data_IF_339444559757
#
_entry.id   IF_339444559757
#
_cell.length_a   1.000
_cell.length_b   1.000
_cell.length_c   1.000
_cell.angle_alpha   90.00
_cell.angle_beta   90.00
_cell.angle_gamma   90.00
#
_symmetry.space_group_name_H-M   'P 1'
#
loop_
_entity.id
_entity.type
_entity.pdbx_description
1 polymer ?
#
# COMPACT_ATOMS: atom_id res chain seq x y z
N UNK A 1 2.83 -15.39 11.26
CA UNK A 1 1.57 -14.64 10.79
C UNK A 1 1.25 -13.82 11.70
N UNK A 2 1.68 -12.56 12.34
CA UNK A 2 1.51 -12.22 13.89
C UNK A 2 1.21 -10.67 13.85
N UNK A 3 2.05 -10.17 12.54
CA UNK A 3 2.24 -8.72 12.03
C UNK A 3 1.82 -8.46 10.28
N UNK A 4 0.87 -7.71 10.38
CA UNK A 4 -0.38 -7.57 9.16
C UNK A 4 -0.84 -9.17 8.47
N UNK A 5 -1.85 -9.83 9.56
CA UNK A 5 -1.57 -10.94 8.83
C UNK A 5 -2.83 -11.30 7.72
N UNK A 6 -3.54 -10.90 8.07
CA UNK A 6 -4.52 -10.47 6.26
C UNK A 6 -3.13 -10.17 4.67
N UNK A 7 -2.26 -9.49 4.84
CA UNK A 7 -1.41 -9.37 3.88
C UNK A 7 -0.56 -10.30 3.48
N UNK A 8 -0.06 -10.92 5.00
CA UNK A 8 0.99 -12.01 4.31
C UNK A 8 0.07 -13.32 4.08
N UNK A 9 -0.94 -13.36 4.83
CA UNK A 9 -2.25 -14.93 4.21
C UNK A 9 -2.31 -14.86 2.48
N UNK A 10 -2.29 -13.49 2.33
CA UNK A 10 -3.24 -13.58 0.74
C UNK A 10 -1.41 -13.48 -0.37
N UNK A 11 -0.42 -13.19 0.30
CA UNK A 11 0.78 -13.12 -0.14
C UNK A 11 0.85 -15.08 -0.44
N UNK A 12 0.61 -15.28 0.83
CA UNK A 12 0.94 -16.74 0.88
C UNK A 12 -0.08 -17.33 -0.13
N UNK A 13 -1.20 -17.41 -0.29
CA UNK A 13 -2.42 -17.78 -0.86
C UNK A 13 -2.04 -17.50 -2.34
N UNK A 14 -1.56 -16.21 -2.66
CA UNK A 14 -0.79 -15.84 -3.83
C UNK A 14 0.36 -16.52 -4.51
N UNK A 15 1.25 -17.32 -3.20
CA UNK A 15 2.54 -18.35 -3.80
C UNK A 15 3.39 -16.98 -3.63
N UNK A 16 3.71 -15.64 -3.30
CA UNK A 16 4.33 -14.46 -3.30
C UNK A 16 5.60 -15.01 -2.16
N UNK A 17 4.86 -14.86 -0.74
CA UNK A 17 5.79 -15.53 0.05
C UNK A 17 5.31 -16.73 0.93
N UNK A 18 6.31 -16.70 2.22
CA UNK A 18 6.35 -18.12 2.47
C UNK A 18 7.45 -17.78 4.10
N UNK A 19 6.54 -17.76 5.22
CA UNK A 19 7.24 -17.42 6.41
C UNK A 19 8.03 -18.96 7.32
N UNK A 20 7.60 -19.96 6.80
CA UNK A 20 8.24 -20.94 7.33
C UNK A 20 9.31 -22.60 6.04
N UNK A 21 10.40 -21.96 6.10
CA UNK A 21 11.08 -23.53 5.38
C UNK A 21 10.40 -24.58 5.53
N UNK A 22 10.06 -25.00 4.52
CA UNK A 22 9.86 -26.43 4.74
C UNK A 22 11.22 -27.66 4.49
N UNK A 23 10.90 -28.20 5.56
CA UNK A 23 11.89 -29.80 5.59
C UNK A 23 11.70 -30.55 4.74
N UNK A 24 10.27 -30.48 3.81
CA UNK A 24 10.40 -31.61 2.75
C UNK A 24 10.67 -30.84 1.26
N UNK A 25 11.50 -30.88 0.70
CA UNK A 25 12.04 -31.02 -0.34
C UNK A 25 11.06 -30.36 -1.70
N UNK A 26 10.03 -31.73 -1.93
CA UNK A 26 8.91 -31.42 -2.74
C UNK A 26 8.23 -30.61 -2.42
N UNK A 27 7.94 -30.22 -1.46
CA UNK A 27 6.48 -29.29 -0.86
C UNK A 27 7.47 -27.96 -1.13
N UNK A 28 8.48 -27.92 -1.41
CA UNK A 28 9.05 -26.46 -1.30
C UNK A 28 9.09 -26.63 -3.07
N UNK A 29 9.56 -27.54 -4.16
CA UNK A 29 9.74 -28.00 -5.13
C UNK A 29 8.15 -27.03 -5.87
N UNK A 30 7.13 -27.70 -5.61
CA UNK A 30 5.98 -26.84 -6.47
C UNK A 30 5.33 -26.14 -5.34
N UNK A 31 5.57 -25.43 -4.49
CA UNK A 31 5.46 -24.01 -4.08
C UNK A 31 6.31 -23.30 -5.00
N UNK A 32 7.34 -23.54 -5.44
CA UNK A 32 8.75 -22.46 -6.33
C UNK A 32 7.35 -22.54 -7.62
N UNK A 33 7.11 -23.50 -8.07
CA UNK A 33 6.40 -24.12 -9.21
C UNK A 33 5.57 -23.30 -9.22
N UNK A 34 4.33 -23.08 -8.85
CA UNK A 34 3.04 -22.46 -8.21
C UNK A 34 3.61 -20.62 -8.07
N UNK A 35 4.17 -20.25 -7.36
CA UNK A 35 5.11 -18.80 -7.49
C UNK A 35 5.38 -18.69 -9.13
N UNK A 36 6.26 -18.88 -9.61
CA UNK A 36 6.38 -18.96 -10.94
C UNK A 36 5.49 -18.91 -11.92
N UNK A 37 4.90 -19.68 -11.57
CA UNK A 37 3.35 -19.84 -12.61
C UNK A 37 2.62 -18.29 -12.20
N UNK A 38 2.15 -17.84 -11.03
CA UNK A 38 1.71 -16.71 -11.05
C UNK A 38 2.39 -15.53 -11.40
N UNK A 39 3.81 -15.89 -11.41
CA UNK A 39 4.62 -14.52 -12.18
C UNK A 39 4.52 -14.44 -13.42
N UNK A 40 4.34 -15.74 -14.00
CA UNK A 40 4.40 -15.63 -15.71
C UNK A 40 3.18 -15.57 -15.78
N UNK A 41 2.04 -16.00 -15.51
CA UNK A 41 0.50 -15.51 -15.70
C UNK A 41 0.72 -13.70 -15.97
N UNK A 42 0.44 -13.11 -15.02
CA UNK A 42 0.85 -11.87 -14.48
C UNK A 42 1.41 -10.93 -15.50
N UNK A 43 2.60 -11.02 -15.66
CA UNK A 43 3.52 -10.37 -16.79
C UNK A 43 3.41 -11.14 -18.06
N UNK A 44 2.79 -12.03 -18.41
CA UNK A 44 2.31 -12.37 -20.05
C UNK A 44 0.59 -11.65 -20.27
N UNK A 45 0.00 -11.67 -19.17
CA UNK A 45 -1.39 -11.09 -19.41
C UNK A 45 -0.55 -9.28 -19.46
N UNK A 46 0.25 -8.51 -18.51
CA UNK A 46 0.83 -7.53 -18.86
C UNK A 46 1.18 -7.23 -19.87
N UNK A 47 2.37 -7.66 -20.66
CA UNK A 47 2.50 -8.02 -22.15
C UNK A 47 1.58 -8.11 -23.08
N UNK A 48 0.53 -8.43 -23.12
CA UNK A 48 -0.73 -8.35 -23.88
C UNK A 48 -1.06 -7.20 -24.11
N UNK A 49 -1.75 -6.24 -22.61
CA UNK A 49 -1.87 -5.49 -22.39
C UNK A 49 -1.24 -3.98 -22.80
N UNK A 50 -0.17 -4.10 -22.97
CA UNK A 50 1.18 -2.94 -23.23
C UNK A 50 0.90 -3.06 -24.69
N UNK A 51 0.85 -4.81 -25.50
CA UNK A 51 0.98 -4.55 -26.94
C UNK A 51 -0.67 -3.86 -27.43
N UNK A 52 -1.68 -4.25 -26.96
CA UNK A 52 -2.95 -3.56 -27.25
C UNK A 52 -2.72 -2.34 -27.45
N UNK A 53 -2.14 -1.36 -26.55
CA UNK A 53 -2.23 -0.12 -26.32
C UNK A 53 -1.49 0.60 -26.95
N UNK A 54 -0.36 -0.51 -27.63
CA UNK A 54 0.45 0.19 -28.98
C UNK A 54 -0.33 0.06 -30.02
N UNK A 55 -0.71 -0.47 -30.33
CA UNK A 55 -1.93 -0.91 -31.40
C UNK A 55 -2.86 0.07 -31.62
N UNK A 56 -3.25 0.03 -30.54
CA UNK A 56 -5.06 0.77 -30.53
C UNK A 56 -4.09 2.64 -30.15
N UNK A 57 -2.93 3.22 -30.49
CA UNK A 57 -2.69 4.36 -30.36
C UNK A 57 -3.09 5.42 -31.25
N UNK A 58 -4.07 4.71 -32.14
CA UNK A 58 -4.66 5.81 -33.29
C UNK A 58 -5.96 6.18 -32.86
N UNK A 59 -6.53 5.56 -31.89
CA UNK A 59 -8.15 5.70 -31.57
C UNK A 59 -8.20 5.91 -30.48
N UNK A 60 -8.43 7.29 -30.07
CA UNK A 60 -8.38 8.37 -28.66
C UNK A 60 -9.37 7.25 -27.77
N UNK A 61 -10.33 6.72 -27.88
CA UNK A 61 -11.34 6.62 -27.40
C UNK A 61 -10.81 4.94 -26.48
N UNK A 62 -10.19 3.88 -27.72
CA UNK A 62 -9.45 2.63 -27.49
C UNK A 62 -8.19 2.52 -26.17
N UNK A 63 -7.49 3.71 -27.05
CA UNK A 63 -6.00 3.93 -26.23
C UNK A 63 -6.43 4.16 -24.97
N UNK A 64 -7.39 5.31 -24.62
CA UNK A 64 -7.65 5.87 -23.70
C UNK A 64 -8.25 4.57 -22.32
N UNK A 65 -9.08 3.83 -22.87
CA UNK A 65 -9.51 2.43 -22.23
C UNK A 65 -8.19 1.69 -22.04
N UNK A 66 -7.53 1.23 -22.76
CA UNK A 66 -6.23 0.54 -22.71
C UNK A 66 -4.83 0.84 -21.35
N UNK A 67 -5.25 2.40 -21.73
CA UNK A 67 -3.78 2.90 -20.99
C UNK A 67 -4.02 2.73 -19.46
N UNK A 68 -5.85 2.98 -18.77
CA UNK A 68 -5.63 2.86 -17.31
C UNK A 68 -5.68 1.62 -16.57
N UNK A 69 -5.70 0.66 -17.72
CA UNK A 69 -5.62 -1.06 -17.32
C UNK A 69 -4.04 -1.24 -17.37
N UNK A 70 -3.25 -0.98 -18.33
CA UNK A 70 -1.97 -1.43 -18.89
C UNK A 70 -1.21 -0.50 -17.56
N UNK A 71 -1.40 0.69 -17.42
CA UNK A 71 -0.71 1.63 -16.11
C UNK A 71 -0.91 0.90 -15.13
N UNK A 72 -2.11 -0.10 -14.45
CA UNK A 72 -1.94 -0.58 -13.43
C UNK A 72 -1.72 -1.72 -12.84
N UNK A 73 -1.32 -2.87 -14.80
CA UNK A 73 -0.87 -3.92 -14.29
C UNK A 73 0.81 -3.47 -14.35
N UNK A 74 1.35 -2.41 -15.09
CA UNK A 74 2.44 -1.91 -15.68
C UNK A 74 3.18 -1.79 -13.65
N UNK A 75 1.82 -0.90 -12.92
CA UNK A 75 2.44 -0.65 -11.42
C UNK A 75 2.57 -2.06 -10.42
N UNK A 76 1.85 -3.01 -10.82
CA UNK A 76 2.12 -4.38 -10.46
C UNK A 76 3.21 -4.90 -10.88
N UNK A 77 3.31 -5.33 -11.90
CA UNK A 77 4.87 -5.78 -12.01
C UNK A 77 5.86 -5.23 -11.35
N UNK A 78 5.74 -3.58 -11.00
CA UNK A 78 6.60 -2.73 -10.62
C UNK A 78 7.54 -3.19 -8.67
N UNK A 79 5.50 -3.48 -8.66
CA UNK A 79 5.45 -3.55 -7.02
C UNK A 79 5.92 -4.79 -6.65
N UNK A 80 5.20 -5.94 -7.44
CA UNK A 80 5.90 -7.40 -7.67
C UNK A 80 7.47 -7.81 -7.50
N UNK A 81 7.86 -7.26 -8.37
CA UNK A 81 9.51 -7.22 -8.87
C UNK A 81 10.58 -6.80 -7.22
N UNK A 82 9.83 -5.57 -7.00
CA UNK A 82 10.32 -4.86 -5.87
C UNK A 82 10.14 -5.90 -4.70
N UNK A 83 9.29 -6.04 -4.63
CA UNK A 83 8.58 -7.30 -3.33
C UNK A 83 9.57 -8.63 -3.53
N UNK A 84 9.74 -8.67 -4.23
CA UNK A 84 10.63 -10.42 -4.74
C UNK A 84 12.07 -9.84 -4.44
N UNK A 85 12.62 -9.08 -4.72
CA UNK A 85 13.94 -8.75 -4.44
C UNK A 85 14.06 -8.22 -3.38
N UNK A 86 13.43 -7.33 -2.62
CA UNK A 86 13.40 -6.99 -1.14
C UNK A 86 12.85 -7.68 0.01
N UNK A 87 12.78 -9.18 -0.45
CA UNK A 87 11.62 -10.10 0.49
C UNK A 87 12.40 -10.04 1.88
N UNK A 88 14.00 -10.28 1.93
CA UNK A 88 14.62 -10.43 2.89
C UNK A 88 14.62 -9.25 4.31
N UNK A 89 14.85 -7.88 3.20
CA UNK A 89 14.68 -6.61 3.95
C UNK A 89 12.97 -6.51 4.60
N UNK A 90 12.26 -6.76 4.28
CA UNK A 90 10.94 -7.48 4.29
C UNK A 90 10.86 -7.93 5.83
N UNK A 91 11.35 -9.35 5.83
CA UNK A 91 11.91 -10.01 6.63
C UNK A 91 12.21 -9.34 8.41
N UNK A 92 13.33 -8.71 7.88
CA UNK A 92 14.30 -8.04 9.09
C UNK A 92 13.02 -6.96 9.51
N UNK A 93 12.16 -6.44 8.90
CA UNK A 93 11.55 -5.31 9.34
C UNK A 93 10.36 -5.98 10.10
N UNK A 94 10.10 -7.19 9.73
CA UNK A 94 9.06 -7.65 10.45
C UNK A 94 9.38 -8.17 11.82
N UNK A 95 11.16 -8.44 11.72
CA UNK A 95 11.46 -8.85 12.89
C UNK A 95 11.95 -7.81 13.83
N UNK A 96 12.06 -6.45 13.72
CA UNK A 96 12.41 -5.27 14.08
C UNK A 96 11.05 -4.95 15.19
N UNK A 97 9.71 -4.96 14.64
CA UNK A 97 8.04 -5.26 15.49
C UNK A 97 8.33 -6.06 16.37
N UNK A 98 9.29 -7.24 16.16
CA UNK A 98 9.02 -8.38 17.16
C UNK A 98 10.04 -8.26 18.41
N UNK A 99 11.01 -7.49 17.86
CA UNK A 99 11.71 -7.09 19.31
C UNK A 99 11.32 -6.79 20.74
N UNK A 100 11.58 -7.54 21.92
CA UNK A 100 11.22 -7.14 23.08
C UNK A 100 10.81 -5.48 23.30
N UNK A 101 11.39 -4.23 23.26
CA UNK A 101 10.94 -2.85 22.95
C UNK A 101 9.77 -2.54 21.99
N UNK A 102 9.37 -3.73 21.57
CA UNK A 102 8.08 -3.20 20.51
C UNK A 102 6.77 -3.79 21.10
N UNK A 103 7.52 -4.87 22.03
CA UNK A 103 6.07 -5.77 22.40
C UNK A 103 5.70 -4.66 23.59
N UNK A 104 4.18 -5.22 23.73
CA UNK A 104 3.66 -4.34 25.16
C UNK A 104 3.81 -4.92 26.54
N UNK A 105 3.88 -4.02 27.39
CA UNK A 105 3.90 -4.61 28.86
C UNK A 105 2.72 -4.73 29.49
N UNK A 106 1.71 -4.10 28.94
CA UNK A 106 0.21 -3.74 30.26
C UNK A 106 -0.47 -3.66 29.38
N UNK A 107 -1.41 -3.75 29.47
CA UNK A 107 -2.95 -3.89 29.01
C UNK A 107 -3.21 -2.77 28.16
N UNK A 108 -3.23 -1.43 28.70
CA UNK A 108 -3.52 -0.56 27.59
C UNK A 108 -2.42 -0.32 26.71
N UNK A 109 -0.71 -0.79 26.61
CA UNK A 109 0.06 -1.00 25.70
C UNK A 109 -0.91 -1.53 24.57
N UNK A 110 -1.05 -3.02 25.11
CA UNK A 110 -1.59 -4.17 24.17
C UNK A 110 -2.79 -3.00 23.26
N UNK A 111 -3.75 -2.77 24.10
CA UNK A 111 -4.57 -2.11 23.39
C UNK A 111 -4.41 -0.98 22.77
N UNK A 112 -3.38 -0.61 22.01
CA UNK A 112 -2.46 0.32 21.72
C UNK A 112 -2.40 -0.13 20.18
N UNK A 113 -1.48 -0.86 20.60
CA UNK A 113 -0.83 -1.72 19.48
C UNK A 113 -1.98 -2.61 18.65
N UNK A 114 -3.18 -3.09 19.30
CA UNK A 114 -4.30 -3.90 18.74
C UNK A 114 -4.95 -2.76 18.15
N UNK A 115 -5.45 -1.33 18.59
CA UNK A 115 -5.87 -0.37 17.52
C UNK A 115 -5.26 -0.11 16.42
N UNK A 116 -4.12 0.17 16.31
CA UNK A 116 -3.27 0.19 15.01
C UNK A 116 -3.20 -0.94 14.14
N UNK A 117 -3.11 -2.40 14.69
CA UNK A 117 -3.22 -3.27 14.42
C UNK A 117 -4.73 -3.72 13.42
N UNK A 118 -5.36 -3.38 14.16
CA UNK A 118 -7.42 -3.23 13.56
C UNK A 118 -7.47 -2.09 13.01
N UNK A 119 -7.05 -1.12 12.92
CA UNK A 119 -6.94 0.12 11.62
C UNK A 119 -6.28 -0.50 10.18
N UNK A 120 -5.25 -1.37 10.17
CA UNK A 120 -4.40 -1.92 9.38
C UNK A 120 -5.47 -2.94 8.30
N UNK A 121 -5.80 -3.63 9.47
CA UNK A 121 -6.67 -5.00 9.20
C UNK A 121 -7.20 -4.01 8.17
N UNK A 122 -8.38 -3.40 8.95
CA UNK A 122 -9.85 -3.14 8.55
C UNK A 122 -9.49 -2.25 7.14
N UNK A 123 -8.60 -1.69 6.98
CA UNK A 123 -8.22 -0.80 5.90
C UNK A 123 -8.12 -1.39 4.79
N UNK A 124 -7.15 -2.67 4.81
CA UNK A 124 -6.56 -3.44 3.78
C UNK A 124 -7.92 -4.64 3.29
N UNK A 125 -9.08 -4.90 4.46
CA UNK A 125 -10.22 -5.53 3.96
C UNK A 125 -10.76 -4.91 3.42
N UNK A 126 -11.56 -3.74 3.53
CA UNK A 126 -12.10 -2.85 2.63
C UNK A 126 -11.37 -2.63 1.58
N UNK A 127 -10.21 -2.11 1.62
CA UNK A 127 -9.65 -1.83 0.23
C UNK A 127 -9.93 -3.40 -0.73
N UNK A 128 -9.55 -3.93 -0.39
CA UNK A 128 -9.71 -5.36 -1.10
C UNK A 128 -11.19 -5.68 -1.61
N UNK A 129 -11.65 -5.80 -0.70
CA UNK A 129 -12.84 -5.99 -0.83
C UNK A 129 -13.98 -4.78 -1.95
N UNK A 130 -13.40 -3.35 -1.71
CA UNK A 130 -13.50 -2.21 -2.76
C UNK A 130 -13.37 -3.03 -4.24
N UNK A 131 -11.98 -3.27 -4.12
CA UNK A 131 -11.48 -3.55 -5.46
C UNK A 131 -11.54 -5.22 -6.08
N UNK A 132 -12.18 -6.01 -5.55
CA UNK A 132 -12.80 -6.98 -5.95
C UNK A 132 -13.76 -7.15 -6.36
N UNK A 133 -14.59 -6.32 -5.82
CA UNK A 133 -16.31 -6.02 -6.32
C UNK A 133 -16.09 -5.07 -8.00
N UNK A 134 -14.96 -4.29 -8.07
CA UNK A 134 -14.80 -4.15 -9.15
C UNK A 134 -14.48 -4.88 -10.08
N UNK A 135 -13.65 -5.45 -9.82
CA UNK A 135 -13.14 -6.82 -10.63
C UNK A 135 -13.85 -7.25 -11.37
N UNK A 136 -15.26 -7.89 -10.49
CA UNK A 136 -16.60 -8.92 -10.68
C UNK A 136 -17.34 -8.40 -11.84
N UNK A 137 -17.29 -6.35 -11.32
CA UNK A 137 -17.99 -6.04 -12.67
C UNK A 137 -17.58 -6.35 -13.56
N UNK A 138 -16.28 -5.93 -14.09
CA UNK A 138 -15.40 -6.10 -15.44
C UNK A 138 -15.42 -7.58 -15.89
N UNK A 139 -15.56 -8.63 -15.55
CA UNK A 139 -15.80 -10.05 -15.62
C UNK A 139 -17.35 -10.40 -15.84
N UNK A 140 -18.44 -9.45 -15.14
CA UNK A 140 -19.93 -9.70 -15.12
C UNK A 140 -20.76 -8.83 -16.39
N UNK A 141 -19.56 -7.69 -17.35
CA UNK A 141 -19.82 -6.96 -18.35
C UNK A 141 -20.13 -7.69 -19.57
N UNK A 142 -19.05 -8.70 -20.30
CA UNK A 142 -18.88 -9.09 -21.02
C UNK A 142 -19.87 -10.02 -21.41
N UNK A 143 -20.33 -11.22 -20.28
CA UNK A 143 -21.31 -11.79 -19.89
C UNK A 143 -22.91 -11.65 -20.07
N UNK A 144 -23.19 -10.10 -19.40
CA UNK A 144 -24.27 -9.89 -19.64
C UNK A 144 -24.61 -9.34 -21.19
N UNK A 145 -23.38 -8.85 -21.58
CA UNK A 145 -23.29 -8.41 -23.55
C UNK A 145 -23.53 -10.12 -24.13
N UNK A 146 -23.77 -11.26 -23.85
CA UNK A 146 -23.79 -12.34 -24.72
C UNK A 146 -25.37 -12.17 -25.18
N UNK A 147 -25.24 -12.02 -26.80
CA UNK A 147 -26.03 -11.72 -27.70
C UNK A 147 -25.94 -10.88 -28.37
N UNK A 148 -25.21 -9.73 -28.69
CA UNK A 148 -24.79 -9.77 -30.00
C UNK A 148 -23.50 -10.10 -30.28
N UNK A 149 -23.60 -10.54 -31.69
CA UNK A 149 -22.66 -11.02 -32.88
C UNK A 149 -20.89 -11.35 -32.31
N UNK A 150 -20.68 -10.77 -31.19
CA UNK A 150 -19.26 -10.42 -31.23
C UNK A 150 -18.60 -10.78 -29.84
N UNK A 151 -18.04 -11.83 -29.87
CA UNK A 151 -17.45 -12.64 -28.85
C UNK A 151 -16.39 -11.18 -27.77
N UNK A 152 -17.19 -10.82 -26.58
CA UNK A 152 -16.57 -9.67 -25.82
C UNK A 152 -15.92 -10.24 -24.86
N UNK A 153 -14.06 -9.91 -24.67
CA UNK A 153 -13.58 -10.52 -23.83
C UNK A 153 -13.86 -9.40 -22.53
N UNK A 154 -13.25 -9.94 -21.30
CA UNK A 154 -13.14 -9.14 -20.41
C UNK A 154 -12.38 -7.99 -19.90
N UNK A 155 -11.07 -7.56 -20.71
CA UNK A 155 -10.48 -7.01 -21.13
C UNK A 155 -9.89 -6.73 -22.74
N UNK A 156 -9.77 -5.87 -23.31
CA UNK A 156 -9.29 -5.62 -24.64
C UNK A 156 -7.48 -5.84 -24.89
N UNK A 157 -7.24 -7.17 -24.93
CA UNK A 157 -6.07 -7.57 -24.79
C UNK A 157 -5.36 -8.19 -25.68
N UNK A 158 -4.31 -8.38 -26.50
CA UNK A 158 -3.71 -8.63 -27.57
C UNK A 158 -3.67 -10.42 -27.42
N UNK A 159 -4.13 -11.06 -28.45
CA UNK A 159 -4.15 -12.43 -28.04
C UNK A 159 -3.49 -12.89 -29.53
N UNK A 160 -2.47 -13.79 -29.81
CA UNK A 160 -2.15 -14.28 -30.73
C UNK A 160 -2.78 -15.15 -32.01
N UNK A 161 -3.77 -15.15 -31.40
CA UNK A 161 -4.69 -16.40 -31.76
C UNK A 161 -5.68 -15.78 -32.05
N UNK A 162 -6.71 -16.72 -32.85
CA UNK A 162 -8.26 -16.28 -33.33
C UNK A 162 -8.99 -16.65 -32.06
N UNK A 163 -9.79 -15.59 -31.64
CA UNK A 163 -10.78 -16.45 -30.52
C UNK A 163 -11.97 -16.21 -31.32
N UNK A 164 -12.20 -16.51 -32.61
CA UNK A 164 -13.40 -16.57 -33.42
C UNK A 164 -13.77 -18.52 -32.70
N UNK A 165 -13.42 -18.92 -32.51
CA UNK A 165 -14.20 -20.19 -32.03
C UNK A 165 -14.18 -20.57 -30.39
N UNK A 166 -15.28 -21.42 -29.80
CA UNK A 166 -15.91 -21.10 -28.52
C UNK A 166 -14.53 -22.05 -27.76
N UNK A 167 -13.49 -22.94 -27.75
CA UNK A 167 -12.67 -23.32 -26.86
C UNK A 167 -11.60 -22.69 -27.02
N UNK A 168 -10.99 -21.47 -27.95
CA UNK A 168 -9.94 -20.78 -27.57
C UNK A 168 -10.33 -19.23 -26.86
N UNK A 169 -11.90 -19.43 -27.42
CA UNK A 169 -12.45 -17.96 -26.40
C UNK A 169 -12.91 -18.27 -24.82
N UNK A 170 -13.25 -19.48 -24.47
CA UNK A 170 -13.08 -20.00 -22.88
C UNK A 170 -12.11 -20.44 -22.42
N UNK A 171 -10.87 -20.60 -23.00
CA UNK A 171 -9.69 -20.88 -22.20
C UNK A 171 -8.77 -19.53 -22.15
N UNK A 172 -9.38 -18.35 -22.65
CA UNK A 172 -8.73 -17.02 -23.01
C UNK A 172 -9.61 -16.11 -21.67
N UNK A 173 -10.92 -16.47 -22.15
CA UNK A 173 -11.52 -15.90 -20.61
C UNK A 173 -11.27 -16.51 -19.03
N UNK A 174 -11.31 -17.60 -19.17
CA UNK A 174 -10.58 -18.08 -17.62
C UNK A 174 -9.46 -17.43 -17.16
N UNK A 175 -8.07 -17.87 -18.41
CA UNK A 175 -7.09 -17.26 -18.01
C UNK A 175 -7.23 -15.58 -17.54
N UNK A 176 -7.89 -14.42 -18.42
CA UNK A 176 -7.78 -13.43 -17.87
C UNK A 176 -8.61 -13.64 -16.88
N UNK A 177 -9.43 -13.89 -16.33
CA UNK A 177 -10.42 -14.02 -14.73
C UNK A 177 -9.19 -14.77 -14.00
N UNK A 178 -8.45 -15.51 -14.08
CA UNK A 178 -7.75 -15.79 -13.02
C UNK A 178 -6.42 -14.86 -12.62
N UNK A 179 -5.96 -14.18 -14.08
CA UNK A 179 -5.08 -12.99 -13.77
C UNK A 179 -5.34 -11.68 -12.85
N UNK A 180 -6.26 -11.19 -13.36
CA UNK A 180 -7.61 -10.25 -12.84
C UNK A 180 -7.66 -10.35 -11.46
N UNK A 181 -8.67 -11.64 -11.12
CA UNK A 181 -8.09 -11.85 -9.76
C UNK A 181 -7.53 -12.23 -8.67
N UNK A 182 -5.74 -12.81 -9.14
CA UNK A 182 -4.46 -12.54 -8.89
C UNK A 182 -4.03 -11.14 -8.59
N UNK A 183 -4.16 -10.34 -9.74
CA UNK A 183 -3.90 -8.98 -9.76
C UNK A 183 -4.63 -8.24 -8.58
N UNK A 184 -5.80 -8.14 -8.32
CA UNK A 184 -6.17 -7.82 -7.67
C UNK A 184 -5.65 -8.12 -6.26
N UNK A 185 -5.59 -9.08 -5.76
CA UNK A 185 -5.40 -9.52 -4.62
C UNK A 185 -4.13 -9.51 -4.04
N UNK A 186 -2.87 -9.59 -5.24
CA UNK A 186 -1.61 -8.93 -5.31
C UNK A 186 -1.23 -7.20 -4.97
N UNK A 187 -2.03 -6.76 -5.98
CA UNK A 187 -1.92 -5.32 -5.83
C UNK A 187 -2.54 -4.43 -4.85
N UNK A 188 -3.70 -5.00 -3.76
CA UNK A 188 -4.04 -4.37 -2.80
C UNK A 188 -2.76 -4.99 -1.87
N UNK A 189 -2.11 -6.61 -1.28
CA UNK A 189 -1.84 -6.65 -0.80
C UNK A 189 -0.25 -5.64 -0.66
N UNK A 190 0.39 -5.49 -1.98
CA UNK A 190 1.61 -4.74 -1.87
C UNK A 190 1.27 -3.08 -1.40
N UNK A 191 0.22 -2.82 -1.54
CA UNK A 191 -0.10 -1.45 -1.02
C UNK A 191 -0.37 -1.03 0.63
N UNK A 192 -1.21 -2.34 0.81
CA UNK A 192 -1.66 -2.90 2.76
C UNK A 192 -0.22 -2.74 3.08
N UNK A 193 0.88 -3.72 2.89
CA UNK A 193 2.15 -3.73 3.18
C UNK A 193 2.69 -2.02 3.57
N UNK A 194 2.98 -1.45 2.57
CA UNK A 194 3.09 0.07 3.05
C UNK A 194 2.73 0.58 4.23
N UNK A 195 1.16 0.82 3.88
CA UNK A 195 0.38 1.69 4.85
C UNK A 195 0.35 0.90 6.30
N UNK A 196 0.64 -0.34 6.11
CA UNK A 196 0.25 -0.87 7.17
C UNK A 196 1.57 -1.10 8.46
N UNK A 197 2.98 -1.18 7.44
CA UNK A 197 4.02 -0.97 8.12
C UNK A 197 3.79 0.97 8.77
N UNK A 198 3.39 2.08 8.29
CA UNK A 198 3.42 2.71 8.34
C UNK A 198 2.76 2.99 9.77
N UNK A 199 1.06 2.64 9.53
CA UNK A 199 0.26 2.61 10.87
C UNK A 199 0.91 1.80 11.93
N UNK A 200 1.62 0.72 12.46
CA UNK A 200 2.62 0.11 13.20
C UNK A 200 3.36 0.95 13.25
N UNK A 201 4.01 1.79 12.91
CA UNK A 201 5.08 2.45 13.56
C UNK A 201 4.38 4.07 13.79
N UNK A 202 3.34 4.42 13.92
CA UNK A 202 2.28 5.47 14.17
C UNK A 202 1.95 4.89 16.15
N UNK A 203 1.33 3.60 15.77
CA UNK A 203 1.32 2.96 16.92
C UNK A 203 2.65 2.84 17.84
N UNK A 204 3.66 2.09 17.82
CA UNK A 204 4.70 2.32 17.90
C UNK A 204 5.11 3.99 18.74
N UNK A 205 5.13 4.90 17.96
CA UNK A 205 5.42 6.45 18.28
C UNK A 205 4.78 6.46 19.30
N UNK A 206 3.11 6.12 19.35
CA UNK A 206 1.97 6.43 20.37
C UNK A 206 1.97 5.80 21.36
N UNK A 207 3.45 4.37 21.97
CA UNK A 207 3.88 3.66 22.38
C UNK A 207 4.81 4.60 23.19
N UNK A 208 5.98 5.26 22.74
CA UNK A 208 6.59 5.79 23.07
C UNK A 208 6.33 7.34 23.82
N UNK A 209 5.52 7.75 23.43
CA UNK A 209 4.65 8.91 23.83
C UNK A 209 4.47 8.81 25.43
N UNK A 210 4.06 7.72 25.41
CA UNK A 210 3.02 7.27 26.61
C UNK A 210 4.01 6.87 27.50
N UNK A 211 4.97 5.73 27.30
CA UNK A 211 6.48 5.35 28.37
C UNK A 211 7.17 6.44 28.78
N UNK A 212 7.05 7.48 27.79
CA UNK A 212 8.05 8.50 28.11
C UNK A 212 7.11 9.86 29.34
N UNK A 213 5.90 9.93 29.09
CA UNK A 213 5.73 10.50 29.61
C UNK A 213 5.39 9.80 31.52
N UNK A 214 4.98 8.84 31.48
CA UNK A 214 4.32 8.03 32.60
C UNK A 214 6.51 7.77 33.53
N UNK A 215 7.36 7.44 32.62
CA UNK A 215 8.69 7.52 32.95
C UNK A 215 9.14 8.88 33.71
N UNK A 216 8.63 9.68 33.26
CA UNK A 216 8.99 11.33 33.86
C UNK A 216 8.55 11.57 34.50
N UNK A 217 7.35 11.26 34.75
CA UNK A 217 6.32 11.29 35.96
C UNK A 217 6.82 10.79 37.38
N UNK A 218 7.23 9.11 37.07
CA UNK A 218 7.97 8.25 37.79
C UNK A 218 9.35 9.08 38.26
N UNK A 219 9.91 9.69 37.79
CA UNK A 219 10.92 10.21 37.92
C UNK A 219 11.32 11.35 38.38
N UNK A 220 10.22 12.30 38.09
CA UNK A 220 9.74 13.14 39.25
C UNK A 220 9.37 13.01 40.83
N UNK A 221 8.80 11.96 40.94
CA UNK A 221 7.66 11.52 42.33
C UNK A 221 8.63 10.81 43.17
N UNK A 222 9.51 9.82 42.47
CA UNK A 222 10.72 8.82 42.85
C UNK A 222 12.10 9.74 43.09
N UNK A 223 12.25 10.24 44.85
CA UNK A 223 13.78 10.61 45.03
C UNK A 223 14.62 9.29 44.74
N UNK A 224 15.06 9.03 44.21
CA UNK A 224 16.32 8.20 44.38
C UNK A 224 16.31 7.19 44.81
N UNK A 225 16.64 5.74 44.12
CA UNK A 225 16.60 4.76 44.41
C UNK A 225 16.28 3.25 43.33
N UNK A 226 16.99 2.96 42.82
CA UNK A 226 17.40 2.13 41.90
C UNK A 226 16.09 1.81 40.64
N UNK A 227 16.97 1.54 39.24
CA UNK A 227 15.90 1.42 38.27
C UNK A 227 15.05 2.33 37.53
N UNK A 228 14.86 3.86 37.68
CA UNK A 228 14.60 4.73 37.12
C UNK A 228 15.47 5.02 36.02
N UNK A 229 16.90 5.44 35.52
CA UNK A 229 17.65 5.76 34.65
C UNK A 229 17.82 4.77 33.59
N UNK A 230 17.24 3.61 33.84
CA UNK A 230 17.45 2.71 32.60
C UNK A 230 16.03 2.70 31.53
N UNK A 231 14.36 3.89 32.08
CA UNK A 231 13.53 3.48 32.10
C UNK A 231 13.50 4.45 30.19
N UNK A 232 14.65 6.16 30.43
CA UNK A 232 14.15 6.96 29.71
C UNK A 232 15.29 6.47 28.75
N UNK A 233 16.64 6.19 29.32
CA UNK A 233 17.25 5.46 27.83
C UNK A 233 16.59 4.17 27.37
N UNK A 234 15.87 3.41 27.56
CA UNK A 234 15.05 2.49 26.72
C UNK A 234 14.23 3.35 25.82
N UNK A 235 13.35 4.45 26.51
CA UNK A 235 12.61 5.10 25.38
C UNK A 235 13.27 5.67 24.69
N UNK A 236 14.56 6.08 24.40
CA UNK A 236 15.42 6.95 23.91
C UNK A 236 16.09 5.61 22.92
N UNK A 237 16.56 4.38 22.81
CA UNK A 237 16.83 3.28 21.97
C UNK A 237 15.48 3.07 21.17
N UNK A 238 14.31 2.78 21.76
CA UNK A 238 13.05 2.16 21.46
C UNK A 238 12.62 3.87 20.21
N UNK A 239 12.81 5.08 20.36
CA UNK A 239 12.52 6.06 19.66
C UNK A 239 13.64 6.45 18.08
N UNK A 240 14.93 5.30 18.40
CA UNK A 240 16.54 5.22 17.55
C UNK A 240 15.62 4.27 16.63
N UNK A 241 14.96 2.99 17.18
CA UNK A 241 14.75 1.72 16.72
C UNK A 241 13.38 2.39 15.43
N UNK A 242 12.28 2.84 16.18
CA UNK A 242 11.44 3.22 15.03
C UNK A 242 11.85 4.48 13.92
N UNK A 243 12.94 5.06 14.01
CA UNK A 243 13.47 5.76 13.43
C UNK A 243 14.07 5.29 12.30
N UNK A 244 14.89 4.12 12.73
CA UNK A 244 15.63 3.52 11.66
C UNK A 244 14.68 2.51 11.08
N UNK A 245 13.58 2.14 11.41
CA UNK A 245 12.54 1.41 11.00
C UNK A 245 11.65 2.19 9.83
N UNK A 246 11.14 3.49 9.81
CA UNK A 246 10.91 3.99 8.67
C UNK A 246 11.56 4.43 8.26
N UNK A 247 12.85 4.50 8.10
CA UNK A 247 13.68 4.74 7.31
C UNK A 247 14.16 4.19 6.69
N UNK A 248 14.52 2.75 6.56
CA UNK A 248 14.15 1.21 5.81
C UNK A 248 13.15 0.91 4.94
N UNK A 249 11.62 1.08 5.79
CA UNK A 249 10.41 0.94 5.41
C UNK A 249 10.14 2.34 3.87
N UNK A 250 10.76 3.69 3.48
CA UNK A 250 10.64 4.31 3.03
C UNK A 250 12.00 4.10 1.92
N UNK A 251 12.93 3.36 2.29
CA UNK A 251 14.33 2.84 0.87
C UNK A 251 13.61 1.72 0.33
N UNK A 252 12.34 1.01 0.89
CA UNK A 252 12.38 0.42 0.04
C UNK A 252 11.30 0.25 -0.41
N UNK A 253 10.08 1.34 -0.27
CA UNK A 253 8.78 1.65 -1.22
C UNK A 253 8.69 2.56 -1.77
N UNK A 254 9.80 3.82 -1.49
CA UNK A 254 9.24 4.98 -2.16
C UNK A 254 9.50 5.56 -3.30
N UNK A 255 10.42 4.90 -4.48
CA UNK A 255 10.47 5.01 -5.30
C UNK A 255 9.18 4.09 -6.09
N UNK A 256 9.08 2.93 -5.91
CA UNK A 256 7.77 1.74 -6.30
C UNK A 256 6.35 3.23 -5.97
N UNK A 257 6.35 3.81 -4.52
CA UNK A 257 5.47 4.46 -4.50
C UNK A 257 4.93 6.22 -5.48
N UNK A 258 6.53 6.34 -5.70
CA UNK A 258 6.23 7.43 -6.61
C UNK A 258 5.87 7.38 -8.01
N UNK A 259 6.43 6.00 -8.45
CA UNK A 259 6.01 5.71 -9.44
C UNK A 259 4.44 5.40 -10.11
N UNK A 260 4.12 5.00 -8.85
CA UNK A 260 2.45 4.61 -8.74
C UNK A 260 2.05 5.67 -8.76
N UNK A 261 2.20 7.18 -8.05
CA UNK A 261 1.45 8.46 -8.33
C UNK A 261 1.56 8.91 -9.20
N UNK A 262 2.72 8.70 -10.32
CA UNK A 262 2.67 8.73 -11.56
C UNK A 262 1.59 8.47 -12.36
N UNK A 263 1.55 7.50 -12.02
CA UNK A 263 0.81 6.36 -12.74
C UNK A 263 -0.71 6.66 -12.89
N UNK A 264 -0.96 6.86 -11.71
CA UNK A 264 -2.22 7.45 -10.74
C UNK A 264 -3.03 9.15 -11.71
N UNK A 265 -1.75 9.59 -12.11
CA UNK A 265 -2.33 10.34 -13.02
C UNK A 265 -2.93 10.48 -14.32
N UNK A 266 -2.57 9.37 -14.36
CA UNK A 266 -2.64 8.79 -16.04
C UNK A 266 -4.04 8.28 -15.81
N UNK A 267 -4.04 7.31 -14.58
CA UNK A 267 -5.22 6.54 -14.27
C UNK A 267 -6.46 7.13 -13.99
N UNK A 268 -6.19 8.08 -12.75
CA UNK A 268 -7.33 9.18 -12.93
C UNK A 268 -8.02 9.69 -14.04
N UNK A 269 -7.13 10.59 -14.77
CA UNK A 269 -7.41 11.55 -15.94
C UNK A 269 -8.19 10.42 -16.72
N UNK A 270 -8.06 9.49 -17.32
CA UNK A 270 -8.42 8.55 -18.35
C UNK A 270 -9.44 8.38 -17.78
N UNK A 271 -9.65 7.74 -16.37
CA UNK A 271 -11.05 7.43 -15.72
C UNK A 271 -12.31 8.17 -16.02
N UNK A 272 -11.90 9.64 -15.77
CA UNK A 272 -12.97 10.59 -15.52
C UNK A 272 -13.03 10.65 -17.05
N UNK A 273 -12.42 10.55 -18.24
CA UNK A 273 -12.65 10.52 -19.46
C UNK A 273 -13.49 9.28 -19.96
N UNK A 274 -13.55 8.39 -19.44
CA UNK A 274 -14.15 7.19 -19.96
C UNK A 274 -15.38 7.36 -19.38
N UNK A 275 -15.79 7.90 -18.02
CA UNK A 275 -16.69 8.34 -17.48
C UNK A 275 -17.45 9.23 -18.29
N UNK A 276 -17.04 10.23 -18.97
CA UNK A 276 -17.79 11.76 -19.35
C UNK A 276 -18.53 10.92 -20.42
N UNK A 277 -17.52 9.85 -21.29
CA UNK A 277 -18.15 9.66 -22.35
C UNK A 277 -19.31 8.07 -22.44
N UNK A 278 -19.22 7.37 -21.33
CA UNK A 278 -20.35 6.15 -21.09
C UNK A 278 -21.66 6.79 -20.42
N UNK A 279 -22.87 6.14 -21.06
CA UNK A 279 -24.52 6.42 -20.76
C UNK A 279 -24.40 6.39 -18.73
N UNK A 280 -24.98 7.36 -18.51
CA UNK A 280 -25.24 7.30 -17.49
C UNK A 280 -26.36 6.06 -16.99
N UNK A 281 -25.65 5.60 -15.36
CA UNK A 281 -26.54 4.23 -14.70
C UNK A 281 -26.56 2.81 -15.78
N UNK A 282 -25.53 2.46 -16.53
CA UNK A 282 -24.86 1.61 -17.26
C UNK A 282 -24.11 0.71 -16.15
N UNK A 283 -23.89 -0.59 -16.28
CA UNK A 283 -23.23 -1.37 -15.53
C UNK A 283 -21.56 -1.23 -15.83
N UNK A 284 -21.11 -0.60 -17.24
CA UNK A 284 -20.02 0.08 -17.73
C UNK A 284 -18.99 1.00 -16.50
N UNK A 285 -20.41 2.38 -16.47
CA UNK A 285 -20.88 3.37 -15.98
C UNK A 285 -20.29 3.15 -14.44
N UNK A 286 -21.04 2.20 -14.13
CA UNK A 286 -20.67 1.81 -12.88
C UNK A 286 -19.17 1.06 -12.09
N UNK A 287 -19.11 0.15 -12.80
CA UNK A 287 -17.89 -0.11 -12.89
C UNK A 287 -16.77 0.70 -12.81
N UNK A 288 -16.72 1.96 -14.02
CA UNK A 288 -15.65 2.69 -14.07
C UNK A 288 -15.54 3.89 -12.96
N UNK A 289 -16.47 3.60 -11.99
CA UNK A 289 -16.86 4.75 -10.89
C UNK A 289 -16.14 4.04 -9.99
N UNK A 290 -16.39 2.77 -9.87
CA UNK A 290 -15.83 1.79 -8.51
C UNK A 290 -14.32 1.86 -8.98
N UNK A 291 -13.99 1.47 -9.76
CA UNK A 291 -12.58 1.69 -10.38
C UNK A 291 -11.67 2.91 -10.15
N UNK A 292 -12.86 4.27 -10.18
CA UNK A 292 -12.09 5.70 -9.95
C UNK A 292 -12.45 5.93 -8.56
N UNK A 293 -13.17 5.20 -7.95
CA UNK A 293 -12.84 5.43 -6.32
C UNK A 293 -11.97 4.38 -5.81
N UNK A 294 -12.03 3.25 -6.29
CA UNK A 294 -10.81 2.17 -5.91
C UNK A 294 -9.13 2.80 -6.12
N UNK A 295 -9.18 3.33 -6.99
CA UNK A 295 -8.10 3.64 -7.31
C UNK A 295 -7.85 5.57 -6.53
N UNK A 296 -8.66 6.81 -6.11
CA UNK A 296 -8.68 7.55 -5.64
C UNK A 296 -8.41 6.80 -4.15
N UNK A 297 -9.29 6.11 -3.77
CA UNK A 297 -8.99 5.55 -2.27
C UNK A 297 -7.55 5.06 -1.61
N UNK A 298 -6.64 4.09 -2.74
CA UNK A 298 -5.46 3.90 -3.10
C UNK A 298 -4.76 5.15 -2.83
N UNK A 299 -4.54 6.06 -3.31
CA UNK A 299 -3.63 7.17 -3.24
C UNK A 299 -3.58 7.90 -1.94
N UNK A 300 -5.35 7.89 -1.63
CA UNK A 300 -5.87 8.29 -0.05
C UNK A 300 -4.53 7.50 0.90
N UNK A 301 -4.86 6.42 1.09
CA UNK A 301 -4.79 5.85 1.99
C UNK A 301 -3.26 5.33 2.28
N UNK A 302 -2.15 6.08 1.23
CA UNK A 302 -0.78 6.33 0.94
C UNK A 302 -0.93 7.89 1.59
N UNK A 303 -1.20 8.92 1.78
CA UNK A 303 -1.20 10.45 1.50
C UNK A 303 -1.89 10.12 3.21
N UNK A 304 -2.58 9.34 3.46
CA UNK A 304 -3.51 9.49 4.88
C UNK A 304 -2.81 9.18 5.90
N UNK A 305 -2.07 7.77 5.44
CA UNK A 305 -1.09 6.97 6.78
C UNK A 305 0.20 8.05 6.47
N UNK A 306 0.82 8.42 5.57
CA UNK A 306 1.89 9.31 5.46
C UNK A 306 1.95 10.54 6.61
N UNK A 307 0.51 11.30 6.37
CA UNK A 307 0.66 12.29 7.12
C UNK A 307 0.24 12.16 8.19
N UNK A 308 -0.13 10.93 8.82
CA UNK A 308 -0.65 10.35 10.34
C UNK A 308 0.57 10.31 10.80
N UNK A 309 1.53 9.55 10.25
CA UNK A 309 2.93 9.58 11.17
C UNK A 309 3.89 10.45 11.09
N UNK A 310 3.69 11.56 10.16
CA UNK A 310 4.31 13.29 10.46
C UNK A 310 3.79 13.77 11.38
N UNK A 311 2.68 14.06 11.60
CA UNK A 311 1.56 13.87 12.75
C UNK A 311 2.28 13.39 14.15
N UNK A 312 2.27 12.29 14.56
CA UNK A 312 2.07 11.30 15.43
C UNK A 312 4.10 12.05 16.07
N UNK A 313 4.19 11.62 14.83
CA UNK A 313 5.77 12.07 15.13
C UNK A 313 6.72 12.94 15.62
N UNK A 314 5.62 14.14 15.16
CA UNK A 314 5.79 15.80 16.14
C UNK A 314 5.26 16.07 17.36
N UNK A 315 4.17 14.95 17.83
CA UNK A 315 3.53 15.07 18.89
C UNK A 315 4.37 13.98 19.92
N UNK A 316 5.40 14.00 19.52
CA UNK A 316 6.85 13.39 20.84
C UNK A 316 7.08 14.21 21.20
N UNK A 317 7.30 15.37 20.55
CA UNK A 317 7.89 16.79 21.38
C UNK A 317 6.90 17.50 21.92
N UNK A 318 5.68 17.58 22.00
CA UNK A 318 4.52 17.86 22.53
C UNK A 318 4.25 17.17 23.82
N UNK A 319 4.59 15.66 23.88
CA UNK A 319 4.46 14.88 24.92
C UNK A 319 5.70 14.64 26.05
N UNK A 320 6.62 15.21 25.59
CA UNK A 320 7.73 15.55 26.07
C UNK A 320 8.07 16.77 26.83
N UNK A 321 7.16 18.22 26.19
CA UNK A 321 7.37 19.29 26.16
C UNK A 321 5.78 19.24 27.46
N UNK A 322 4.68 19.43 27.29
CA UNK A 322 3.50 18.75 28.43
C UNK A 322 4.01 18.53 30.02
N UNK A 323 5.02 17.33 29.82
CA UNK A 323 5.78 16.70 30.82
C UNK A 323 6.66 17.54 31.79
N UNK A 324 6.81 16.94 33.06
CA UNK A 324 7.33 17.79 34.20
C UNK A 324 8.78 17.78 33.93
N UNK A 325 9.56 17.30 32.78
CA UNK A 325 10.92 17.28 32.21
C UNK A 325 11.89 18.26 32.93
N UNK A 326 11.33 19.31 33.40
CA UNK A 326 12.53 20.16 33.81
C UNK A 326 12.65 19.76 35.67
N UNK A 327 12.52 19.07 35.96
CA UNK A 327 12.50 18.54 37.29
C UNK A 327 13.21 17.35 37.28
N UNK A 328 13.68 16.47 36.01
CA UNK A 328 14.07 15.61 35.69
C UNK A 328 15.81 15.17 35.79
N UNK A 329 16.40 14.72 36.13
CA UNK A 329 17.72 14.49 36.58
C UNK A 329 18.55 15.07 35.22
N UNK A 330 19.62 16.01 35.21
CA UNK A 330 20.81 16.57 34.25
C UNK A 330 20.82 15.85 32.94
N UNK A 331 21.37 14.78 32.97
CA UNK A 331 21.15 13.29 32.11
C UNK A 331 19.85 13.31 31.57
N UNK A 332 19.25 12.72 31.87
CA UNK A 332 17.59 12.60 31.29
C UNK A 332 17.68 14.21 30.80
N UNK A 333 17.21 15.26 31.12
CA UNK A 333 17.11 16.07 30.44
C UNK A 333 17.31 16.28 29.39
N UNK A 334 19.00 16.04 29.42
CA UNK A 334 19.66 15.85 28.00
C UNK A 334 19.17 15.54 27.03
N UNK A 335 18.91 13.77 27.04
CA UNK A 335 18.38 13.25 26.43
C UNK A 335 17.17 13.77 25.72
N UNK A 336 16.09 13.99 26.76
CA UNK A 336 14.65 14.56 26.20
C UNK A 336 14.56 15.30 25.50
N UNK A 337 15.42 16.71 25.71
CA UNK A 337 16.02 17.54 24.69
C UNK A 337 16.52 17.20 23.11
N UNK A 338 17.14 16.14 23.38
CA UNK A 338 17.69 15.69 21.98
C UNK A 338 16.64 14.87 21.11
N UNK A 339 15.70 14.15 21.75
CA UNK A 339 14.40 13.81 21.55
C UNK A 339 13.45 14.56 20.41
N UNK A 340 13.19 15.53 21.43
CA UNK A 340 12.37 16.63 21.25
C UNK A 340 12.56 17.58 19.75
N UNK A 341 14.23 17.70 19.91
CA UNK A 341 14.71 18.68 18.43
C UNK A 341 14.38 17.53 17.18
N UNK A 342 14.64 16.49 17.68
CA UNK A 342 14.90 15.23 16.72
C UNK A 342 12.65 14.81 16.50
N UNK A 343 12.64 14.85 17.15
CA UNK A 343 10.98 14.67 16.89
C UNK A 343 10.17 15.93 16.18
N UNK A 344 10.81 17.23 16.36
CA UNK A 344 10.34 18.59 15.53
C UNK A 344 9.88 18.64 14.20
N UNK A 345 11.39 17.82 13.62
CA UNK A 345 11.52 17.94 12.31
C UNK A 345 10.45 16.65 11.26
N UNK A 346 9.94 15.98 12.14
CA UNK A 346 8.67 15.03 11.62
C UNK A 346 9.59 13.90 11.16
N UNK A 347 8.70 12.82 10.76
CA UNK A 347 9.14 11.57 10.50
C UNK A 347 8.48 11.37 9.47
N UNK A 348 8.77 11.78 7.90
CA UNK A 348 7.86 12.10 6.40
C UNK A 348 8.88 10.77 5.60
N UNK A 349 8.01 10.32 4.94
CA UNK A 349 8.63 9.55 3.64
C UNK A 349 8.66 10.60 2.72
N UNK A 350 9.98 10.61 2.40
CA UNK A 350 10.11 11.79 1.45
C UNK A 350 11.46 10.74 0.69
N UNK A 351 11.19 11.14 -0.56
CA UNK A 351 12.37 11.07 -1.40
C UNK A 351 13.03 12.48 -1.63
N UNK A 352 14.30 12.48 -1.61
CA UNK A 352 14.86 13.99 -2.05
C UNK A 352 14.21 14.95 -1.79
N UNK A 353 13.10 14.98 -0.88
CA UNK A 353 12.20 16.41 -0.87
C UNK A 353 11.39 16.69 -2.42
N UNK A 354 11.51 16.02 -3.20
CA UNK A 354 10.51 16.37 -4.28
C UNK A 354 8.80 15.90 -3.88
N UNK A 355 9.52 14.74 -3.39
CA UNK A 355 7.33 13.59 -3.15
C UNK A 355 7.25 13.72 -1.67
N UNK A 356 6.28 13.70 -1.14
CA UNK A 356 5.79 13.29 0.55
C UNK A 356 4.74 12.64 0.52
N UNK A 357 4.57 11.50 1.58
CA UNK A 357 3.34 10.99 1.59
C UNK A 357 2.50 11.95 2.48
N UNK A 358 1.86 12.72 1.89
CA UNK A 358 1.20 14.11 2.17
C UNK A 358 -0.41 14.48 1.50
N UNK A 359 -1.29 14.56 2.54
CA UNK A 359 -2.03 15.34 2.04
C UNK A 359 -2.26 16.32 0.77
N UNK A 360 -1.32 16.57 1.20
CA UNK A 360 -1.18 18.01 -0.37
C UNK A 360 -0.93 17.77 -1.49
N UNK A 361 0.26 16.32 -1.45
CA UNK A 361 0.14 15.56 -2.59
C UNK A 361 -0.93 14.78 -3.29
N UNK A 362 -2.43 14.33 -2.00
CA UNK A 362 -2.94 13.63 -2.68
C UNK A 362 -4.20 15.24 -3.27
N UNK A 363 -4.12 16.34 -2.84
CA UNK A 363 -5.03 17.17 -3.62
C UNK A 363 -4.33 17.47 -5.05
N UNK A 364 -2.82 17.68 -4.83
CA UNK A 364 -2.08 17.88 -6.05
C UNK A 364 -2.18 17.18 -7.29
N UNK A 365 -2.12 15.00 -6.91
CA UNK A 365 -2.55 14.52 -7.47
C UNK A 365 -3.91 14.83 -8.49
N UNK A 366 -4.76 15.05 -7.05
CA UNK A 366 -6.39 15.04 -7.83
C UNK A 366 -6.69 15.70 -8.54
N UNK A 367 -6.13 17.56 -8.58
CA UNK A 367 -6.25 18.86 -9.27
C UNK A 367 -5.88 18.83 -10.26
N UNK A 368 -4.31 17.91 -10.45
CA UNK A 368 -3.88 17.99 -11.74
C UNK A 368 -4.22 16.99 -13.04
N UNK A 369 -4.73 15.70 -12.32
CA UNK A 369 -5.19 14.82 -13.20
C UNK A 369 -6.82 15.25 -13.97
N UNK A 370 -7.70 16.24 -13.01
CA UNK A 370 -8.82 16.67 -13.73
C UNK A 370 -8.52 17.93 -14.64
N UNK A 371 -7.46 18.47 -14.56
CA UNK A 371 -6.88 19.75 -15.10
C UNK A 371 -6.19 18.94 -16.56
N UNK A 372 -5.93 17.60 -16.56
CA UNK A 372 -5.30 16.46 -17.65
C UNK A 372 -6.40 16.24 -18.30
N UNK A 373 -7.92 16.06 -17.71
CA UNK A 373 -8.74 15.71 -18.15
C UNK A 373 -9.45 17.14 -18.76
N UNK A 374 -9.42 17.79 -18.44
CA UNK A 374 -10.21 18.97 -19.06
C UNK A 374 -9.44 19.66 -20.45
N UNK A 375 -8.34 18.99 -20.75
CA UNK A 375 -7.51 19.05 -21.59
C UNK A 375 -7.67 18.01 -22.86
N UNK A 376 -7.60 16.88 -22.12
CA UNK A 376 -8.22 15.42 -23.25
C UNK A 376 -9.39 15.55 -23.69
N UNK A 377 -10.46 16.04 -23.40
CA UNK A 377 -11.67 16.46 -23.15
C UNK A 377 -11.88 17.87 -24.72
N UNK A 378 -10.91 19.05 -24.29
CA UNK A 378 -10.88 19.64 -25.59
C UNK A 378 -10.47 19.31 -26.59
N UNK A 379 -9.18 18.47 -26.65
CA UNK A 379 -8.61 17.96 -27.95
C UNK A 379 -9.32 16.72 -28.26
N UNK A 380 -10.48 16.34 -27.57
CA UNK A 380 -11.37 15.04 -28.44
C UNK A 380 -12.14 15.59 -29.06
N UNK A 381 -12.94 16.88 -28.53
CA UNK A 381 -14.00 17.44 -29.05
C UNK A 381 -13.47 18.38 -29.92
#
# INVERSE_FOLDING_TARGET
MDILPVNFKVLWFCGAWKERKDDNIVVACLHSCYKYAIFFLIYQFTIFEVIEVIRTRDQINELTEGLFLASTYVTLCLKYANFLLRKNDISKLLDCLRVKMCQPRNLTEKMIIETHSRKAKWSSLIFLFMSQVTAMGFMIIPILGFGKDEWILPTKAYVPYSVSEVFPYVATYLQQSAALFYAVMLNVSFDSLVYGFTIHACGQIELICRRLSDNIRASVNFKKGSDTNTSIEECVRHHVLVHTFVKKVGALFIWTVMVLFLFSLIILCTSIFLISKTKLFSIEFLSLILYFISMMLQVFLYCWYGNELELKSKSIANSIYFSNWTLTTLRERRSLILIMINSQRGLMFSNNRMFSLSLDTFTWIFKTSYSAFNLLQQASN
#
